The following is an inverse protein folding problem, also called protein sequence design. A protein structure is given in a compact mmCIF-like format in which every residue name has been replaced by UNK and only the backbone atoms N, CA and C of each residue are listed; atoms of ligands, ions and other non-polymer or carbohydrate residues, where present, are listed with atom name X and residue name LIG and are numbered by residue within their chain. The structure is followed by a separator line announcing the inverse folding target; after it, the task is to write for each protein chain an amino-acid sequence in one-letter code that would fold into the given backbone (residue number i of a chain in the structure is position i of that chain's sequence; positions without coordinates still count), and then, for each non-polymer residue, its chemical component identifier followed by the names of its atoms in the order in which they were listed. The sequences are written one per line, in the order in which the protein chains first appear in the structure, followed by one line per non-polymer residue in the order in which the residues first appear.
data_IF_616893576835
#
_entry.id   IF_616893576835
#
_cell.length_a   1.000
_cell.length_b   1.000
_cell.length_c   1.000
_cell.angle_alpha   90.00
_cell.angle_beta   90.00
_cell.angle_gamma   90.00
#
_symmetry.space_group_name_H-M   'P 1'
#
loop_
_entity.id
_entity.type
_entity.pdbx_description
1 polymer ?
#
# COMPACT_ATOMS: atom_id res chain seq x y z
N UNK A 1 10.09 -5.48 7.12
CA UNK A 1 8.85 -4.69 6.26
C UNK A 1 9.02 -3.20 6.43
N UNK A 2 8.46 -2.52 5.31
CA UNK A 2 8.32 -1.00 5.43
C UNK A 2 7.37 -0.37 6.21
N UNK A 3 6.94 0.87 5.81
CA UNK A 3 5.65 1.43 6.09
C UNK A 3 5.53 2.92 5.36
N UNK A 4 4.75 3.54 5.60
CA UNK A 4 4.32 5.14 5.01
C UNK A 4 3.17 5.26 5.49
N UNK A 5 3.22 6.86 6.26
CA UNK A 5 1.92 7.29 6.41
C UNK A 5 2.09 8.62 6.00
N UNK A 6 0.72 9.14 5.57
CA UNK A 6 0.64 10.45 4.53
C UNK A 6 -0.85 10.96 5.41
N UNK A 7 -0.74 12.63 5.57
CA UNK A 7 -1.49 13.41 5.83
C UNK A 7 -1.40 14.87 4.85
N UNK A 8 -3.07 14.84 5.20
CA UNK A 8 -3.01 16.85 5.02
C UNK A 8 -3.03 17.74 6.12
N UNK A 9 -3.16 16.81 7.38
CA UNK A 9 -3.31 17.50 8.63
C UNK A 9 -1.89 17.86 8.83
N UNK A 10 -0.89 18.97 9.33
CA UNK A 10 -0.15 19.05 9.89
C UNK A 10 -0.17 18.63 11.48
N UNK A 11 -1.36 19.04 12.68
CA UNK A 11 -0.82 18.26 13.46
C UNK A 11 -0.86 16.92 13.88
N UNK A 12 -1.14 15.88 12.92
CA UNK A 12 -1.44 14.90 12.97
C UNK A 12 -0.11 14.58 11.87
N UNK A 13 0.62 14.94 11.61
CA UNK A 13 2.12 14.80 10.93
C UNK A 13 2.76 15.03 11.79
N UNK A 14 2.82 15.98 13.02
CA UNK A 14 4.01 16.66 13.92
C UNK A 14 3.75 14.86 14.97
N UNK A 15 2.69 14.88 15.01
CA UNK A 15 1.96 13.76 16.35
C UNK A 15 2.69 12.51 15.66
N UNK A 16 2.57 12.02 14.53
CA UNK A 16 3.41 11.18 13.88
C UNK A 16 4.41 10.86 13.43
N UNK A 17 5.26 12.36 13.47
CA UNK A 17 6.47 12.20 13.32
C UNK A 17 7.47 11.87 14.41
N UNK A 18 7.24 12.60 15.77
CA UNK A 18 6.94 12.40 16.81
C UNK A 18 7.03 11.21 17.97
N UNK A 19 6.39 10.33 16.66
CA UNK A 19 5.72 9.18 17.84
C UNK A 19 6.57 7.82 17.25
N UNK A 20 7.08 8.03 15.90
CA UNK A 20 7.97 7.21 15.15
C UNK A 20 9.07 7.38 15.66
N UNK A 21 9.61 8.33 16.52
CA UNK A 21 10.73 8.63 17.15
C UNK A 21 11.19 9.15 18.14
N UNK A 22 10.95 8.00 19.12
CA UNK A 22 10.82 8.41 20.98
C UNK A 22 9.86 9.28 21.43
N UNK A 23 9.06 10.18 20.86
CA UNK A 23 8.67 11.20 21.21
C UNK A 23 9.28 12.76 20.94
N UNK A 24 10.40 12.35 20.19
CA UNK A 24 11.21 13.57 19.72
C UNK A 24 10.20 14.68 19.05
N UNK A 25 10.06 15.87 19.59
CA UNK A 25 9.48 16.84 18.80
C UNK A 25 10.62 17.33 17.49
N UNK A 26 9.71 17.58 16.36
CA UNK A 26 10.29 18.49 15.34
C UNK A 26 10.47 19.64 15.38
N UNK A 27 10.16 20.39 16.30
CA UNK A 27 10.11 21.90 16.54
C UNK A 27 10.94 22.01 17.60
N UNK A 28 11.51 21.00 18.75
CA UNK A 28 12.26 20.96 19.61
C UNK A 28 13.89 20.73 18.92
N UNK A 29 13.54 20.00 17.89
CA UNK A 29 14.64 19.55 16.92
C UNK A 29 15.34 20.49 15.86
N UNK A 30 14.67 21.16 15.49
CA UNK A 30 14.78 21.80 13.92
C UNK A 30 14.24 23.62 14.26
N UNK A 31 13.85 23.41 15.16
CA UNK A 31 13.16 25.55 14.80
C UNK A 31 13.34 26.09 16.75
N UNK A 32 14.24 25.27 17.52
CA UNK A 32 14.30 25.69 18.60
C UNK A 32 15.74 25.89 18.81
N UNK A 33 16.67 27.09 18.98
CA UNK A 33 17.80 27.24 19.68
C UNK A 33 18.01 26.22 21.08
N UNK A 34 19.36 25.64 20.95
CA UNK A 34 19.93 24.90 22.11
C UNK A 34 21.47 25.81 22.67
N UNK A 35 21.10 25.86 23.67
CA UNK A 35 22.65 25.87 24.50
C UNK A 35 23.60 25.08 23.81
N UNK A 36 25.18 24.98 24.02
CA UNK A 36 25.90 23.69 23.82
C UNK A 36 25.91 22.74 24.97
N UNK A 37 25.68 21.65 24.64
CA UNK A 37 25.69 20.52 25.74
C UNK A 37 24.36 19.72 25.03
N UNK A 38 23.52 19.02 26.19
CA UNK A 38 22.95 18.31 25.89
C UNK A 38 21.42 18.94 25.64
N UNK A 39 21.19 18.06 24.91
CA UNK A 39 19.30 18.93 24.20
C UNK A 39 18.37 18.01 24.82
N UNK A 40 17.12 18.37 25.41
CA UNK A 40 15.86 17.94 25.54
C UNK A 40 14.90 18.56 24.36
N UNK A 41 15.16 16.62 23.53
CA UNK A 41 14.32 16.86 22.44
C UNK A 41 12.85 16.70 22.50
N UNK A 42 12.55 14.97 23.31
CA UNK A 42 11.69 14.29 24.06
C UNK A 42 9.99 15.44 24.56
N UNK A 43 9.51 15.79 23.83
CA UNK A 43 8.10 16.46 24.64
C UNK A 43 6.96 15.83 24.88
N UNK A 44 6.65 14.51 24.09
CA UNK A 44 5.75 13.43 24.14
C UNK A 44 6.58 11.96 24.66
N UNK A 45 5.22 10.84 24.69
CA UNK A 45 5.69 9.65 24.40
C UNK A 45 5.90 9.18 22.88
N UNK A 46 6.58 7.99 22.57
CA UNK A 46 6.86 7.56 21.23
C UNK A 46 7.24 6.15 21.49
N UNK A 47 7.70 5.65 19.85
CA UNK A 47 8.31 4.19 19.80
C UNK A 47 9.65 4.52 19.22
N UNK A 48 10.30 3.32 18.41
CA UNK A 48 11.59 3.77 17.39
C UNK A 48 10.53 2.69 16.18
N UNK A 49 9.77 3.35 15.66
CA UNK A 49 9.56 2.77 14.02
C UNK A 49 10.01 3.53 12.68
N UNK A 50 11.44 3.80 13.08
CA UNK A 50 11.91 4.73 12.03
C UNK A 50 12.10 3.68 11.16
N UNK A 51 12.21 4.01 9.97
CA UNK A 51 12.91 3.05 8.96
C UNK A 51 14.23 3.00 8.91
N UNK A 52 15.19 1.91 8.42
CA UNK A 52 16.62 2.18 8.09
C UNK A 52 17.02 3.17 6.81
N UNK A 53 17.86 3.59 6.55
CA UNK A 53 18.49 4.25 5.38
C UNK A 53 18.69 3.00 4.09
N UNK A 54 18.94 1.91 4.91
CA UNK A 54 18.53 0.65 3.31
C UNK A 54 17.19 0.81 3.48
N UNK A 55 16.29 1.04 3.62
CA UNK A 55 15.18 0.45 3.36
C UNK A 55 14.31 1.63 2.62
N UNK A 56 14.68 2.93 3.25
CA UNK A 56 14.57 4.32 2.97
C UNK A 56 14.84 4.73 1.29
N UNK A 57 16.33 3.83 0.84
CA UNK A 57 17.16 3.69 -0.34
C UNK A 57 16.36 3.29 -1.42
N UNK A 58 16.11 1.88 -0.78
CA UNK A 58 15.08 0.99 -1.54
C UNK A 58 13.50 1.63 -2.02
N UNK A 59 13.23 1.87 -1.31
CA UNK A 59 11.63 2.81 -1.16
C UNK A 59 11.57 3.84 -2.41
N UNK A 60 12.88 4.95 -2.51
CA UNK A 60 12.76 6.06 -3.20
C UNK A 60 13.04 5.41 -4.52
N UNK A 61 13.83 4.37 -4.58
CA UNK A 61 14.01 3.83 -6.24
C UNK A 61 12.77 3.13 -6.86
N UNK A 62 11.99 2.58 -5.88
CA UNK A 62 10.43 1.25 -5.82
C UNK A 62 10.01 2.66 -6.45
N UNK A 63 9.58 3.65 -5.48
CA UNK A 63 8.53 4.72 -5.82
C UNK A 63 8.63 5.42 -7.24
N UNK A 64 9.72 5.28 -8.01
CA UNK A 64 9.80 6.05 -9.39
C UNK A 64 9.90 4.94 -10.16
N UNK A 65 9.38 3.80 -10.32
CA UNK A 65 8.77 2.96 -10.79
C UNK A 65 7.70 2.42 -10.55
N UNK A 66 7.15 2.75 -9.84
CA UNK A 66 5.57 2.24 -9.56
C UNK A 66 5.01 2.80 -10.90
N UNK A 67 4.67 3.95 -11.19
CA UNK A 67 3.54 3.99 -12.86
C UNK A 67 4.03 2.83 -13.69
N UNK A 68 5.29 2.67 -13.92
CA UNK A 68 5.73 1.71 -14.70
C UNK A 68 5.03 0.01 -14.50
N UNK A 69 5.41 -0.21 -12.97
CA UNK A 69 4.75 -1.89 -12.91
C UNK A 69 3.01 -1.25 -12.56
N UNK A 70 2.46 -0.34 -12.22
CA UNK A 70 1.33 -0.06 -12.59
C UNK A 70 0.56 -0.40 -13.64
N UNK A 71 1.37 0.02 -14.31
CA UNK A 71 0.48 0.20 -16.17
C UNK A 71 1.05 -1.33 -16.49
N UNK A 72 1.72 -1.82 -16.73
CA UNK A 72 2.19 -3.24 -16.43
C UNK A 72 0.98 -4.37 -15.99
N UNK A 73 0.28 -3.91 -14.47
CA UNK A 73 -0.33 -5.08 -13.90
C UNK A 73 -1.46 -4.31 -14.46
N UNK A 74 -2.03 -3.46 -15.10
CA UNK A 74 -3.04 -2.90 -16.01
C UNK A 74 -3.42 -3.98 -16.95
N UNK A 75 -2.43 -3.80 -17.68
CA UNK A 75 -2.19 -4.39 -19.05
C UNK A 75 -2.42 -5.64 -18.80
N UNK A 76 -1.53 -6.15 -18.08
CA UNK A 76 -1.85 -7.75 -17.70
C UNK A 76 -3.38 -8.19 -17.39
N UNK A 77 -3.91 -7.33 -16.39
CA UNK A 77 -5.17 -7.76 -15.99
C UNK A 77 -6.30 -7.28 -17.11
N UNK A 78 -6.10 -6.48 -17.78
CA UNK A 78 -7.49 -6.04 -18.69
C UNK A 78 -6.88 -7.49 -19.43
N UNK A 79 -5.42 -8.06 -20.34
CA UNK A 79 -5.32 -9.29 -21.26
C UNK A 79 -6.53 -10.32 -20.27
N UNK A 80 -6.21 -10.89 -19.22
CA UNK A 80 -6.98 -11.83 -18.23
C UNK A 80 -8.32 -11.28 -18.59
N UNK A 81 -8.76 -10.12 -18.67
CA UNK A 81 -10.55 -9.88 -18.45
C UNK A 81 -11.03 -10.23 -19.65
N UNK A 82 -9.54 -10.15 -20.78
CA UNK A 82 -10.05 -10.54 -22.02
C UNK A 82 -10.31 -12.21 -21.94
N UNK A 83 -9.10 -12.58 -22.21
CA UNK A 83 -9.60 -13.80 -22.11
C UNK A 83 -10.51 -15.30 -21.49
N UNK A 84 -11.13 -14.18 -20.55
CA UNK A 84 -12.50 -15.01 -19.82
C UNK A 84 -13.80 -14.15 -19.90
N UNK A 85 -13.51 -13.47 -20.89
CA UNK A 85 -14.97 -12.83 -21.44
C UNK A 85 -15.78 -13.38 -21.90
N UNK A 86 -16.02 -14.75 -22.28
CA UNK A 86 -16.78 -15.05 -22.72
C UNK A 86 -17.36 -16.22 -21.83
N UNK A 87 -16.31 -16.55 -20.81
CA UNK A 87 -17.20 -17.40 -19.67
C UNK A 87 -18.31 -17.23 -18.65
N UNK A 88 -19.28 -17.43 -19.01
CA UNK A 88 -20.74 -17.11 -18.22
C UNK A 88 -20.32 -17.44 -16.49
N UNK A 89 -19.45 -18.67 -16.09
CA UNK A 89 -19.13 -18.95 -14.97
C UNK A 89 -18.08 -17.75 -14.30
N UNK A 90 -17.59 -16.86 -15.16
CA UNK A 90 -16.86 -15.62 -14.47
C UNK A 90 -17.00 -14.38 -14.69
N UNK A 91 -17.18 -13.48 -13.11
CA UNK A 91 -17.99 -12.36 -13.11
C UNK A 91 -16.39 -11.84 -12.89
N UNK A 92 -15.98 -10.51 -13.44
CA UNK A 92 -15.21 -9.91 -13.65
C UNK A 92 -15.52 -8.50 -12.51
N UNK A 93 -14.53 -8.20 -11.97
CA UNK A 93 -14.35 -6.61 -11.20
C UNK A 93 -14.76 -5.33 -12.25
N UNK A 94 -15.66 -4.51 -12.06
CA UNK A 94 -16.28 -3.62 -12.96
C UNK A 94 -15.35 -2.61 -12.36
N UNK A 95 -14.32 -1.90 -12.48
CA UNK A 95 -13.59 -0.59 -11.78
C UNK A 95 -14.66 0.79 -12.47
N UNK A 96 -14.75 1.45 -11.28
CA UNK A 96 -15.59 3.05 -11.89
C UNK A 96 -14.77 3.62 -12.62
N UNK A 97 -15.02 4.66 -13.69
CA UNK A 97 -14.09 5.39 -14.82
C UNK A 97 -13.31 6.53 -14.19
N UNK A 98 -13.79 6.96 -12.75
CA UNK A 98 -13.28 7.79 -12.25
C UNK A 98 -12.26 7.10 -10.84
N UNK A 99 -11.63 5.68 -11.13
CA UNK A 99 -11.19 4.91 -10.40
C UNK A 99 -9.81 4.79 -11.06
N UNK A 100 -8.80 5.06 -10.55
CA UNK A 100 -7.38 4.35 -11.07
C UNK A 100 -7.25 2.81 -10.38
N UNK A 101 -7.43 1.25 -10.48
CA UNK A 101 -7.16 -0.06 -10.19
C UNK A 101 -5.46 -0.16 -10.04
N UNK A 102 -4.94 0.18 -8.93
CA UNK A 102 -3.70 -0.58 -8.91
C UNK A 102 -2.77 -1.99 -8.92
N UNK A 103 -4.37 -2.53 -9.55
CA UNK A 103 -3.87 -4.39 -9.79
C UNK A 103 -2.81 -5.00 -8.88
N UNK A 104 -3.11 -4.62 -7.17
CA UNK A 104 -2.24 -5.65 -6.75
C UNK A 104 -2.57 -6.45 -6.85
N UNK A 105 -3.79 -7.23 -6.94
CA UNK A 105 -4.20 -8.47 -7.11
C UNK A 105 -5.48 -8.39 -8.28
N UNK A 106 -5.24 -9.75 -8.92
CA UNK A 106 -6.12 -8.83 -10.20
C UNK A 106 -7.17 -10.24 -9.32
N UNK A 107 -8.68 -9.78 -9.17
CA UNK A 107 -9.84 -11.06 -8.84
C UNK A 107 -10.78 -10.81 -9.80
N UNK A 108 -11.14 -12.51 -10.20
CA UNK A 108 -12.32 -13.29 -10.98
C UNK A 108 -13.41 -13.93 -10.13
N UNK A 109 -14.55 -13.56 -10.05
CA UNK A 109 -15.48 -14.77 -8.85
C UNK A 109 -15.99 -15.51 -10.03
N UNK A 110 -16.15 -16.42 -9.21
CA UNK A 110 -17.41 -17.85 -9.70
C UNK A 110 -18.40 -17.47 -9.45
N UNK A 111 -19.40 -17.77 -10.85
CA UNK A 111 -20.88 -17.75 -10.84
C UNK A 111 -20.81 -19.03 -10.48
N UNK A 112 -21.35 -19.61 -8.88
CA UNK A 112 -22.05 -21.06 -8.53
C UNK A 112 -22.71 -21.62 -9.72
N UNK A 113 -24.10 -20.89 -9.94
CA UNK A 113 -25.07 -21.24 -10.86
C UNK A 113 -24.71 -21.96 -11.77
N UNK A 114 -23.69 -21.24 -12.71
CA UNK A 114 -23.14 -21.65 -13.78
C UNK A 114 -22.30 -22.69 -14.17
N UNK A 115 -21.51 -23.64 -12.22
CA UNK A 115 -21.02 -24.50 -12.55
C UNK A 115 -21.64 -25.88 -12.42
N UNK A 116 -20.98 -27.34 -12.79
CA UNK A 116 -22.20 -28.31 -12.47
C UNK A 116 -21.94 -29.05 -10.89
N UNK A 117 -22.87 -29.86 -11.00
CA UNK A 117 -22.61 -30.56 -9.57
C UNK A 117 -21.70 -30.84 -9.04
N UNK A 118 -21.56 -30.74 -7.63
CA UNK A 118 -20.54 -31.12 -6.97
C UNK A 118 -18.96 -29.79 -7.50
N UNK A 119 -19.15 -29.28 -7.86
CA UNK A 119 -18.06 -27.99 -8.68
C UNK A 119 -18.25 -26.79 -7.45
N UNK A 120 -17.02 -26.10 -7.05
CA UNK A 120 -17.04 -25.02 -6.08
C UNK A 120 -15.57 -24.29 -6.59
N UNK A 121 -15.34 -22.67 -5.89
CA UNK A 121 -13.98 -21.93 -6.28
C UNK A 121 -13.35 -23.14 -5.79
N UNK A 122 -12.92 -23.61 -4.55
CA UNK A 122 -11.98 -24.37 -4.36
C UNK A 122 -11.27 -25.43 -4.82
N UNK A 123 -12.34 -26.15 -5.48
CA UNK A 123 -12.17 -27.37 -6.66
C UNK A 123 -11.75 -26.93 -7.81
N UNK A 124 -12.13 -25.45 -8.13
CA UNK A 124 -11.48 -25.28 -9.73
C UNK A 124 -9.96 -24.92 -9.38
N UNK A 125 -9.62 -24.37 -7.86
CA UNK A 125 -8.32 -23.71 -7.57
C UNK A 125 -7.43 -25.35 -7.38
N UNK A 126 -7.98 -25.98 -6.88
CA UNK A 126 -7.17 -27.48 -6.42
C UNK A 126 -7.21 -28.28 -7.89
N UNK A 127 -7.89 -28.42 -8.77
CA UNK A 127 -7.69 -29.11 -10.08
C UNK A 127 -7.19 -28.03 -11.64
N UNK A 128 -7.33 -27.43 -11.57
CA UNK A 128 -6.61 -26.28 -12.67
C UNK A 128 -5.25 -25.69 -12.32
#
# INVERSE_FOLDING_TARGET
EGGMVTTNDHALWSTMWSYKDHGKSYDAVYNRQHPPGFRWLHESFGTNWRMTEIQGVLGRIQLQRMAEWTAKRQHNGKLIDQAVADLAIVRRVEVADYIEHAEYKHYLFVNPEQLKDGWNRDRIVEEI
#
